data_IF_380479872286
#
_entry.id   IF_380479872286
#
_cell.length_a   1.000
_cell.length_b   1.000
_cell.length_c   1.000
_cell.angle_alpha   90.00
_cell.angle_beta   90.00
_cell.angle_gamma   90.00
#
_symmetry.space_group_name_H-M   'P 1'
#
loop_
_entity.id
_entity.type
_entity.pdbx_description
1 polymer ?
#
# COMPACT_ATOMS: atom_id res chain seq x y z
N UNK A 1 79.08 7.50 11.52
CA UNK A 1 78.02 8.23 10.94
C UNK A 1 77.21 8.46 12.04
N UNK A 2 76.85 9.88 12.05
CA UNK A 2 75.61 10.51 13.22
C UNK A 2 74.12 10.06 13.34
N UNK A 3 73.83 10.07 14.20
CA UNK A 3 72.34 9.82 14.25
C UNK A 3 71.64 10.86 13.44
N UNK A 4 71.71 11.73 13.13
CA UNK A 4 71.37 12.90 12.51
C UNK A 4 71.34 12.47 10.75
N UNK A 5 72.50 12.10 10.37
CA UNK A 5 73.12 11.70 9.42
C UNK A 5 72.03 9.80 9.13
N UNK A 6 71.99 9.10 9.69
CA UNK A 6 71.34 7.90 9.65
C UNK A 6 69.55 8.57 9.20
N UNK A 7 68.83 9.34 10.15
CA UNK A 7 67.95 9.79 10.33
C UNK A 7 67.28 10.47 8.58
N UNK A 8 68.70 11.08 8.38
CA UNK A 8 68.79 11.96 6.54
C UNK A 8 68.09 10.77 5.80
N UNK A 9 69.09 9.79 5.80
CA UNK A 9 69.04 8.85 4.87
C UNK A 9 67.86 7.94 4.87
N UNK A 10 66.86 7.35 5.93
CA UNK A 10 66.13 7.08 5.94
C UNK A 10 64.89 7.89 5.56
N UNK A 11 64.92 9.04 5.82
CA UNK A 11 63.73 10.15 5.23
C UNK A 11 63.92 9.95 3.65
N UNK A 12 65.56 9.81 3.24
CA UNK A 12 65.55 10.31 1.62
C UNK A 12 64.82 8.58 0.84
N UNK A 13 65.45 7.56 1.49
CA UNK A 13 65.31 5.72 1.18
C UNK A 13 63.35 6.14 1.12
N UNK A 14 62.69 6.66 2.24
CA UNK A 14 61.25 6.46 2.19
C UNK A 14 60.91 7.78 1.14
N UNK A 15 61.07 8.56 1.35
CA UNK A 15 60.61 9.56 0.39
C UNK A 15 60.71 9.29 -1.46
N UNK A 16 62.26 8.63 -1.82
CA UNK A 16 61.92 7.84 -2.86
C UNK A 16 61.39 6.72 -3.28
N UNK A 17 60.85 5.61 -1.72
CA UNK A 17 59.85 4.44 -1.92
C UNK A 17 58.60 5.11 -2.38
N UNK A 18 58.30 6.04 -1.58
CA UNK A 18 57.30 6.53 -1.67
C UNK A 18 56.60 7.31 -2.99
N UNK A 19 57.67 7.74 -3.57
CA UNK A 19 57.44 8.28 -4.94
C UNK A 19 57.61 7.04 -6.04
N UNK A 20 58.67 6.16 -5.91
CA UNK A 20 58.41 4.99 -6.78
C UNK A 20 56.75 4.12 -6.92
N UNK A 21 56.02 4.03 -5.28
CA UNK A 21 55.02 3.51 -5.42
C UNK A 21 53.53 4.27 -5.78
N UNK A 22 54.54 5.43 -5.13
CA UNK A 22 52.90 6.50 -6.16
C UNK A 22 52.93 6.56 -7.56
N UNK A 23 53.93 6.44 -7.83
CA UNK A 23 54.05 6.57 -9.34
C UNK A 23 53.98 5.11 -10.51
N UNK A 24 54.01 4.21 -9.83
CA UNK A 24 53.75 2.92 -10.26
C UNK A 24 52.18 2.10 -9.99
N UNK A 25 51.53 2.96 -8.86
CA UNK A 25 50.39 2.98 -8.54
C UNK A 25 49.59 3.87 -8.95
N UNK A 26 49.84 4.73 -9.38
CA UNK A 26 48.76 5.88 -10.11
C UNK A 26 48.30 5.18 -11.39
N UNK A 27 46.80 5.17 -11.39
CA UNK A 27 46.41 4.39 -12.76
C UNK A 27 46.48 5.25 -13.64
N UNK A 28 46.95 4.57 -14.86
CA UNK A 28 47.02 5.08 -16.06
C UNK A 28 45.82 5.57 -16.04
N UNK A 29 45.75 6.77 -16.55
CA UNK A 29 44.46 8.20 -16.80
C UNK A 29 43.72 6.81 -17.57
N UNK A 30 42.25 6.53 -17.58
CA UNK A 30 41.60 5.78 -18.28
C UNK A 30 41.35 6.39 -19.66
N UNK A 31 41.97 5.54 -20.46
CA UNK A 31 42.13 6.25 -22.16
C UNK A 31 40.66 6.61 -22.10
N UNK A 32 40.83 8.12 -22.37
CA UNK A 32 39.15 8.76 -23.08
C UNK A 32 38.67 7.88 -23.72
N UNK A 33 37.36 7.01 -23.55
CA UNK A 33 36.74 6.35 -24.03
C UNK A 33 36.92 6.51 -25.63
N UNK A 34 37.13 5.43 -26.46
CA UNK A 34 37.39 5.45 -28.07
C UNK A 34 35.81 6.33 -28.30
N UNK A 35 36.44 7.37 -28.76
CA UNK A 35 35.08 8.43 -29.30
C UNK A 35 35.12 6.76 -30.77
N UNK A 36 33.91 6.44 -30.26
CA UNK A 36 33.44 5.48 -31.65
C UNK A 36 33.19 6.76 -32.98
N UNK A 37 33.49 6.76 -34.21
CA UNK A 37 33.79 7.93 -35.47
C UNK A 37 31.87 6.93 -35.67
N UNK A 38 30.94 6.75 -34.93
CA UNK A 38 29.96 6.73 -35.40
C UNK A 38 29.46 8.32 -35.96
N UNK A 39 29.23 8.56 -36.98
CA UNK A 39 28.38 9.67 -38.07
C UNK A 39 27.45 9.88 -37.61
N UNK A 40 26.74 10.81 -37.62
CA UNK A 40 25.67 10.93 -37.17
C UNK A 40 24.20 10.21 -38.12
N UNK A 41 24.16 8.82 -38.13
CA UNK A 41 23.23 7.96 -38.68
C UNK A 41 23.93 6.58 -38.24
N UNK A 42 22.95 5.85 -37.17
CA UNK A 42 21.43 6.14 -36.94
C UNK A 42 21.01 5.30 -35.43
N UNK A 43 20.61 6.31 -35.11
CA UNK A 43 19.77 6.21 -33.99
C UNK A 43 18.77 4.82 -33.98
N UNK A 44 19.33 3.75 -34.05
CA UNK A 44 17.91 2.61 -33.91
C UNK A 44 16.71 3.48 -33.39
N UNK A 45 15.83 2.97 -34.47
CA UNK A 45 14.38 3.96 -33.96
C UNK A 45 13.73 3.29 -32.73
N UNK A 46 13.09 3.77 -31.37
CA UNK A 46 12.82 2.99 -30.47
C UNK A 46 11.77 2.11 -30.92
N UNK A 47 11.13 0.72 -31.36
CA UNK A 47 10.33 0.46 -31.30
C UNK A 47 9.34 1.51 -30.70
N UNK A 48 8.01 2.16 -31.68
CA UNK A 48 7.42 2.85 -30.82
C UNK A 48 6.25 1.82 -29.73
N UNK A 49 6.00 1.85 -28.36
CA UNK A 49 5.12 1.30 -27.85
C UNK A 49 4.09 0.75 -28.86
N UNK A 50 3.70 -0.47 -28.87
CA UNK A 50 2.49 -0.80 -29.54
C UNK A 50 1.17 -0.06 -28.99
N UNK A 51 -0.06 0.42 -29.75
CA UNK A 51 -1.24 1.35 -29.21
C UNK A 51 -1.58 -0.39 -28.72
N UNK A 52 -2.10 0.26 -27.18
CA UNK A 52 -2.89 -0.58 -26.51
C UNK A 52 -4.40 -1.36 -26.92
N UNK A 53 -4.46 -1.97 -27.01
CA UNK A 53 -6.06 -2.58 -27.62
C UNK A 53 -7.26 -2.61 -26.81
N UNK A 54 -6.83 -1.87 -25.18
CA UNK A 54 -7.41 -1.96 -23.93
C UNK A 54 -8.15 -0.93 -23.84
N UNK A 55 -9.55 -0.92 -23.69
CA UNK A 55 -10.05 0.25 -23.91
C UNK A 55 -10.13 1.00 -22.30
N UNK A 56 -9.71 0.50 -21.15
CA UNK A 56 -9.17 0.48 -20.21
C UNK A 56 -8.09 1.72 -20.10
N UNK A 57 -7.26 1.78 -20.96
CA UNK A 57 -6.68 3.00 -20.85
C UNK A 57 -6.64 3.92 -21.37
N UNK A 58 -8.17 4.11 -22.03
CA UNK A 58 -8.15 5.06 -22.43
C UNK A 58 -9.75 5.71 -21.24
N UNK A 59 -9.99 4.98 -20.65
CA UNK A 59 -11.46 5.51 -19.52
C UNK A 59 -10.57 5.98 -18.14
N UNK A 60 -11.45 7.05 -17.98
CA UNK A 60 -11.05 7.78 -16.66
C UNK A 60 -11.93 7.22 -15.38
N UNK A 61 -11.32 6.44 -14.17
CA UNK A 61 -11.86 7.04 -13.19
C UNK A 61 -13.26 7.96 -12.55
N UNK A 62 -14.05 7.09 -12.33
CA UNK A 62 -15.73 8.29 -11.85
C UNK A 62 -15.98 8.36 -10.93
N UNK A 63 -15.57 7.11 -9.71
CA UNK A 63 -15.48 6.92 -8.45
C UNK A 63 -17.13 6.38 -8.74
N UNK A 64 -17.10 5.83 -6.83
CA UNK A 64 -17.92 4.36 -6.83
C UNK A 64 -19.31 4.80 -6.75
N UNK A 65 -19.76 6.57 -6.87
CA UNK A 65 -20.79 6.85 -6.37
C UNK A 65 -21.91 7.30 -7.80
N UNK A 66 -20.60 7.12 -9.13
CA UNK A 66 -21.37 7.14 -10.46
C UNK A 66 -22.26 5.49 -10.89
N UNK A 67 -21.32 4.48 -9.97
CA UNK A 67 -22.08 3.31 -9.78
C UNK A 67 -23.45 3.09 -9.53
N UNK A 68 -23.72 4.05 -8.37
CA UNK A 68 -24.74 3.96 -7.42
C UNK A 68 -26.71 3.77 -8.71
N UNK A 69 -26.17 5.34 -9.61
CA UNK A 69 -27.38 5.47 -10.11
C UNK A 69 -28.22 4.20 -11.30
N UNK A 70 -27.33 3.40 -11.68
CA UNK A 70 -27.94 2.29 -11.92
C UNK A 70 -27.84 0.80 -11.27
N UNK A 71 -27.03 0.83 -10.50
CA UNK A 71 -26.31 -0.79 -9.33
C UNK A 71 -26.49 0.02 -8.09
N UNK A 72 -28.11 0.57 -7.55
CA UNK A 72 -28.59 0.62 -6.24
C UNK A 72 -27.90 -0.48 -5.50
N UNK A 73 -28.70 -1.72 -5.51
CA UNK A 73 -28.77 -3.17 -4.57
C UNK A 73 -26.98 -3.54 -4.84
N UNK A 74 -26.62 -3.12 -5.37
CA UNK A 74 -24.63 -3.73 -5.63
C UNK A 74 -24.22 -2.81 -4.77
N UNK A 75 -24.64 -1.41 -4.88
CA UNK A 75 -23.67 -0.41 -3.85
C UNK A 75 -24.44 -0.64 -2.32
N UNK A 76 -25.51 -1.13 -2.69
CA UNK A 76 -25.79 -0.72 -0.85
C UNK A 76 -25.28 -1.97 -0.03
N UNK A 77 -25.46 -3.22 -1.36
CA UNK A 77 -24.52 -4.03 -0.08
C UNK A 77 -23.26 -4.11 -0.20
N UNK A 78 -22.17 -3.35 -1.11
CA UNK A 78 -20.81 -3.50 -1.19
C UNK A 78 -20.37 -2.34 0.40
N UNK A 79 -20.94 -1.73 0.44
CA UNK A 79 -21.20 -0.87 1.46
C UNK A 79 -21.29 -1.50 2.70
N UNK A 80 -21.91 -2.78 3.45
CA UNK A 80 -21.79 -3.40 4.40
C UNK A 80 -20.29 -4.22 4.37
N UNK A 81 -19.67 -4.13 3.14
CA UNK A 81 -18.12 -5.42 3.47
C UNK A 81 -17.29 -4.37 3.67
N UNK A 82 -16.05 -4.97 4.63
CA UNK A 82 -14.80 -4.32 5.29
C UNK A 82 -14.06 -3.42 3.95
N UNK A 83 -14.15 -3.57 2.83
CA UNK A 83 -13.52 -2.95 1.51
C UNK A 83 -13.72 -1.05 1.68
N UNK A 84 -15.51 -1.52 1.62
CA UNK A 84 -16.33 -0.29 1.52
C UNK A 84 -15.97 0.45 3.03
N UNK A 85 -15.69 -0.06 3.73
CA UNK A 85 -14.79 0.55 5.09
C UNK A 85 -13.44 0.89 5.65
N UNK A 86 -12.47 0.29 4.18
CA UNK A 86 -11.17 0.52 4.38
C UNK A 86 -10.11 1.35 4.70
N UNK A 87 -11.37 2.68 4.47
CA UNK A 87 -10.65 3.51 4.85
C UNK A 87 -11.67 4.88 5.02
N UNK A 88 -11.47 6.08 6.32
CA UNK A 88 -12.31 6.88 6.03
C UNK A 88 -11.98 7.91 6.72
N UNK A 89 -12.60 9.07 6.52
CA UNK A 89 -12.51 10.48 7.90
C UNK A 89 -12.86 9.97 8.93
N UNK A 90 -12.14 11.10 9.76
CA UNK A 90 -12.61 11.21 10.97
C UNK A 90 -14.11 11.52 11.21
N UNK A 91 -14.65 10.73 11.71
CA UNK A 91 -16.29 11.01 12.23
C UNK A 91 -16.35 10.83 14.25
N UNK A 92 -16.37 11.68 15.15
CA UNK A 92 -16.39 11.72 16.31
C UNK A 92 -16.59 11.18 17.28
N UNK A 93 -18.35 10.59 16.82
CA UNK A 93 -19.32 10.42 17.23
C UNK A 93 -19.28 8.74 17.26
N UNK A 94 -18.36 8.24 15.94
CA UNK A 94 -17.91 6.79 16.00
C UNK A 94 -16.49 6.73 16.15
N UNK A 95 -16.53 7.67 17.20
CA UNK A 95 -14.52 7.42 17.76
C UNK A 95 -14.83 6.98 18.66
N UNK A 96 -13.95 6.09 19.53
CA UNK A 96 -13.82 5.49 21.02
C UNK A 96 -13.61 6.56 21.52
N UNK A 97 -13.88 6.61 22.68
CA UNK A 97 -13.56 7.44 24.30
C UNK A 97 -11.85 8.19 24.23
N UNK A 98 -11.72 9.56 24.80
CA UNK A 98 -10.40 9.83 25.05
C UNK A 98 -9.85 9.13 25.74
N UNK A 99 -8.67 9.04 25.57
CA UNK A 99 -8.14 8.26 26.67
C UNK A 99 -6.00 8.44 26.67
N UNK A 100 -5.73 8.06 27.98
CA UNK A 100 -4.04 7.84 27.80
C UNK A 100 -3.62 6.74 28.16
N UNK A 101 -2.79 6.61 27.51
CA UNK A 101 -1.82 5.24 27.11
C UNK A 101 -0.45 5.38 27.58
N UNK A 102 0.08 5.35 28.47
CA UNK A 102 1.45 5.25 29.07
C UNK A 102 2.17 3.18 28.84
N UNK A 103 3.36 3.98 27.84
CA UNK A 103 3.89 2.99 26.90
C UNK A 103 5.22 2.89 28.16
N UNK A 104 5.21 1.44 28.61
CA UNK A 104 6.40 1.57 29.61
C UNK A 104 8.07 1.59 28.91
N UNK A 105 7.82 0.37 27.94
CA UNK A 105 8.77 0.45 27.25
C UNK A 105 9.44 1.59 26.64
N UNK A 106 8.57 2.65 26.16
CA UNK A 106 9.07 3.67 25.79
C UNK A 106 9.49 4.56 26.44
N UNK A 107 8.90 4.74 27.82
CA UNK A 107 8.66 5.64 28.49
C UNK A 107 8.12 6.97 28.14
N UNK A 108 7.15 6.59 27.07
CA UNK A 108 6.39 7.89 26.41
C UNK A 108 4.70 7.52 26.87
N UNK A 109 4.11 8.71 27.26
CA UNK A 109 2.70 8.77 27.22
C UNK A 109 2.30 9.39 25.51
N UNK A 110 1.15 8.65 25.46
CA UNK A 110 -0.09 8.64 24.23
C UNK A 110 -1.37 9.12 24.52
N UNK A 111 -1.56 9.96 24.12
CA UNK A 111 -2.78 10.38 24.09
C UNK A 111 -3.72 10.55 22.56
N UNK A 112 -5.43 10.07 23.36
CA UNK A 112 -6.31 10.52 21.86
C UNK A 112 -7.41 11.08 22.41
N UNK A 113 -7.59 12.29 22.02
CA UNK A 113 -8.08 13.36 22.49
C UNK A 113 -8.88 14.44 21.79
N UNK A 114 -10.18 14.48 21.98
CA UNK A 114 -11.24 15.17 21.56
C UNK A 114 -11.28 16.43 21.69
N UNK A 115 -10.10 17.56 20.71
CA UNK A 115 -10.27 19.30 20.94
C UNK A 115 -10.43 20.15 19.69
N UNK A 116 -11.46 21.15 19.94
CA UNK A 116 -11.60 21.69 18.50
C UNK A 116 -12.56 21.07 17.67
N UNK A 117 -13.26 20.29 17.70
CA UNK A 117 -14.35 19.52 17.25
C UNK A 117 -13.54 18.56 16.61
N UNK A 118 -11.98 18.11 16.54
CA UNK A 118 -11.46 17.20 15.97
C UNK A 118 -10.68 16.04 17.14
N UNK A 119 -10.30 15.04 16.35
CA UNK A 119 -9.69 14.35 16.63
C UNK A 119 -8.03 14.50 16.74
N UNK A 120 -7.28 14.85 18.24
CA UNK A 120 -5.79 14.80 18.35
C UNK A 120 -5.35 13.60 19.02
N UNK A 121 -3.98 12.98 18.13
CA UNK A 121 -3.11 11.83 18.90
C UNK A 121 -1.68 12.92 19.45
N UNK A 122 -1.57 12.79 20.05
CA UNK A 122 -0.63 13.09 21.34
C UNK A 122 0.60 12.20 21.90
N UNK A 123 2.17 12.57 21.50
CA UNK A 123 2.98 11.60 22.00
C UNK A 123 3.85 12.61 23.25
N UNK A 124 4.15 11.88 24.14
CA UNK A 124 5.26 12.84 24.93
C UNK A 124 5.58 11.84 25.44
N UNK A 125 7.21 12.70 26.05
CA UNK A 125 8.11 11.75 26.84
C UNK A 125 8.09 12.12 28.04
N UNK A 126 7.56 11.05 28.77
CA UNK A 126 7.43 11.45 30.08
C UNK A 126 8.84 11.41 31.24
N UNK A 127 9.07 12.40 31.60
CA UNK A 127 10.42 12.30 32.74
C UNK A 127 10.38 13.22 34.13
N UNK A 128 11.44 13.24 34.66
CA UNK A 128 11.43 13.86 36.12
C UNK A 128 11.26 15.13 35.86
N UNK A 129 11.30 15.65 34.88
CA UNK A 129 11.41 17.05 34.82
C UNK A 129 9.84 17.72 33.87
N UNK A 130 9.16 18.78 33.29
CA UNK A 130 8.29 19.28 32.40
C UNK A 130 8.50 18.04 31.16
N UNK A 131 6.78 17.24 31.11
CA UNK A 131 6.52 16.22 29.74
C UNK A 131 7.61 17.66 28.47
N UNK A 132 7.71 16.70 27.37
CA UNK A 132 8.53 16.67 26.47
C UNK A 132 7.31 16.27 25.54
N UNK A 133 6.62 17.73 24.92
CA UNK A 133 5.92 17.21 23.57
C UNK A 133 6.74 16.91 22.13
N UNK A 134 6.48 15.22 21.86
CA UNK A 134 7.24 14.69 20.66
C UNK A 134 6.70 14.78 19.66
N UNK A 135 5.19 14.80 19.86
CA UNK A 135 4.03 14.74 18.46
C UNK A 135 2.75 15.50 19.15
N UNK A 136 1.79 16.10 18.04
CA UNK A 136 0.48 16.49 19.01
C UNK A 136 -0.06 16.76 17.38
N UNK A 137 -0.87 15.90 16.84
CA UNK A 137 -1.43 15.98 15.56
C UNK A 137 -2.88 15.90 14.99
N UNK A 138 -3.38 16.60 14.74
CA UNK A 138 -4.91 16.16 14.16
C UNK A 138 -5.10 15.01 13.29
N UNK A 139 -5.21 14.07 13.63
CA UNK A 139 -5.96 12.52 12.75
C UNK A 139 -6.73 13.61 11.66
N UNK A 140 -6.24 12.78 10.68
CA UNK A 140 -6.92 13.01 9.41
C UNK A 140 -7.46 11.62 8.66
N UNK A 141 -7.53 11.04 8.56
CA UNK A 141 -7.98 9.43 8.46
C UNK A 141 -7.67 8.36 9.08
N UNK A 142 -8.86 7.82 8.93
CA UNK A 142 -8.61 5.85 9.69
C UNK A 142 -8.53 4.97 8.70
N UNK A 143 -7.64 4.00 9.17
CA UNK A 143 -7.48 2.89 8.24
C UNK A 143 -7.82 1.67 8.74
N UNK A 144 -8.67 0.67 8.32
CA UNK A 144 -9.66 -0.29 8.82
C UNK A 144 -10.82 -0.36 8.66
N UNK A 145 -11.28 -1.61 8.41
CA UNK A 145 -12.84 -1.83 8.28
C UNK A 145 -13.55 -1.71 9.88
N UNK A 146 -12.68 -1.56 10.94
CA UNK A 146 -13.07 -1.38 12.20
C UNK A 146 -13.60 -2.92 12.84
N UNK A 147 -13.54 -3.74 12.53
CA UNK A 147 -13.71 -4.96 12.57
C UNK A 147 -12.66 -5.86 13.80
N UNK A 148 -11.53 -5.48 13.53
CA UNK A 148 -10.12 -6.17 14.78
C UNK A 148 -9.65 -4.86 15.51
N UNK A 149 -9.24 -3.64 14.49
CA UNK A 149 -8.97 -2.43 14.64
C UNK A 149 -8.89 -1.01 13.84
N UNK A 150 -8.75 -0.33 14.57
CA UNK A 150 -8.66 0.85 13.54
C UNK A 150 -7.40 1.94 14.28
N UNK A 151 -6.53 1.81 12.96
CA UNK A 151 -5.58 2.79 12.59
C UNK A 151 -5.64 4.11 11.85
N UNK A 152 -4.75 5.00 12.62
CA UNK A 152 -4.97 6.30 12.46
C UNK A 152 -3.79 7.10 11.86
N UNK A 153 -4.16 7.63 10.56
CA UNK A 153 -3.14 8.93 9.54
C UNK A 153 -3.56 9.88 10.09
N UNK A 154 -2.44 10.86 10.50
CA UNK A 154 -2.03 12.48 10.16
C UNK A 154 -1.30 12.51 8.99
N UNK A 155 -1.67 14.17 9.14
CA UNK A 155 -0.76 15.04 7.72
C UNK A 155 0.27 15.44 8.17
N UNK A 156 1.45 15.47 7.59
CA UNK A 156 2.95 16.13 8.49
C UNK A 156 3.45 16.49 7.15
N UNK A 157 3.58 17.52 7.01
CA UNK A 157 4.16 18.28 6.12
C UNK A 157 3.90 17.74 4.26
N UNK A 158 2.40 17.19 4.38
CA UNK A 158 1.79 16.88 3.58
C UNK A 158 2.62 15.23 3.05
N UNK A 159 2.72 14.68 4.49
CA UNK A 159 3.20 13.21 3.85
C UNK A 159 1.87 12.91 5.03
N UNK A 160 1.48 11.75 4.62
CA UNK A 160 0.77 10.59 5.43
C UNK A 160 1.24 9.73 6.54
N UNK A 161 0.80 10.12 7.68
CA UNK A 161 2.10 9.20 8.80
C UNK A 161 1.14 8.67 9.71
N UNK A 162 1.47 7.52 10.17
CA UNK A 162 0.92 6.73 11.09
C UNK A 162 0.56 6.92 12.64
N UNK A 163 0.11 7.17 13.47
CA UNK A 163 0.13 7.47 14.33
C UNK A 163 -0.01 6.14 15.38
N UNK A 164 1.27 6.29 16.45
CA UNK A 164 1.77 5.16 17.18
C UNK A 164 0.73 4.47 17.97
N UNK A 165 -0.31 4.87 17.79
CA UNK A 165 -1.81 4.27 18.54
C UNK A 165 -2.40 3.79 17.87
N UNK A 166 -3.56 2.59 18.43
CA UNK A 166 -4.57 2.14 17.18
C UNK A 166 -5.46 1.80 18.56
N UNK A 167 -7.17 1.96 18.44
CA UNK A 167 -7.65 1.20 18.74
C UNK A 167 -8.29 -0.45 18.62
N UNK A 168 -7.89 -1.13 19.49
CA UNK A 168 -8.77 -2.43 19.04
C UNK A 168 -9.94 -2.83 19.48
N UNK A 169 -10.63 -3.99 18.97
CA UNK A 169 -12.14 -3.98 19.41
C UNK A 169 -12.22 -4.97 19.84
N UNK A 170 -11.70 -6.05 19.67
CA UNK A 170 -12.37 -7.75 20.35
C UNK A 170 -11.94 -7.22 21.60
N UNK A 171 -10.61 -6.32 22.21
CA UNK A 171 -10.58 -6.28 24.03
C UNK A 171 -10.79 -4.59 23.34
N UNK A 172 -11.46 -3.86 23.92
CA UNK A 172 -11.74 -2.30 23.61
C UNK A 172 -10.64 -1.28 24.16
N UNK A 173 -9.94 -1.41 23.53
CA UNK A 173 -8.88 -0.62 24.80
C UNK A 173 -7.78 0.02 23.38
N UNK A 174 -7.12 1.26 23.76
CA UNK A 174 -6.17 1.44 23.28
C UNK A 174 -4.56 0.94 23.48
N UNK A 175 -4.37 0.69 22.00
CA UNK A 175 -2.85 0.14 22.56
C UNK A 175 -2.01 0.55 21.81
N UNK A 176 -0.63 0.24 21.16
CA UNK A 176 0.40 0.63 20.54
C UNK A 176 0.10 -0.07 19.18
N UNK A 177 0.12 0.73 17.89
CA UNK A 177 -0.27 0.15 16.53
C UNK A 177 0.74 -0.81 16.16
N UNK A 178 0.83 -1.52 15.22
CA UNK A 178 1.23 -2.73 14.77
C UNK A 178 2.46 -2.58 14.43
N UNK A 179 3.88 -2.66 15.52
CA UNK A 179 5.36 -2.71 14.67
C UNK A 179 5.51 -1.51 15.58
N UNK A 180 4.97 -0.82 16.34
CA UNK A 180 5.32 0.34 17.52
C UNK A 180 5.67 -0.16 18.90
N UNK A 181 5.24 -1.68 19.37
CA UNK A 181 5.35 -2.35 20.61
C UNK A 181 7.14 -2.05 21.02
N UNK A 182 8.21 -1.10 21.14
CA UNK A 182 9.09 -1.41 21.13
C UNK A 182 9.60 -0.10 22.21
N UNK A 183 10.66 -0.08 23.03
CA UNK A 183 11.44 0.87 22.98
C UNK A 183 11.51 2.36 22.48
N UNK A 184 12.02 1.66 21.48
CA UNK A 184 12.68 2.89 20.33
C UNK A 184 11.76 2.97 18.70
N UNK A 185 10.35 2.95 19.11
CA UNK A 185 9.46 2.96 18.14
C UNK A 185 9.38 4.88 17.42
N UNK A 186 9.36 5.09 15.95
CA UNK A 186 9.63 5.98 15.08
C UNK A 186 8.27 6.94 15.82
N UNK A 187 6.89 6.75 16.35
CA UNK A 187 6.32 7.55 16.91
C UNK A 187 5.65 8.44 15.59
N UNK A 188 5.53 9.74 15.47
CA UNK A 188 4.74 10.12 14.04
C UNK A 188 6.21 10.18 13.12
N UNK A 189 6.59 9.07 12.74
CA UNK A 189 7.88 9.81 11.77
C UNK A 189 7.72 8.23 10.63
N UNK A 190 6.66 7.58 10.98
CA UNK A 190 6.36 6.09 10.19
C UNK A 190 5.19 6.31 8.95
N UNK A 191 6.05 6.96 7.70
CA UNK A 191 4.88 7.34 6.62
C UNK A 191 3.81 6.26 5.84
N UNK A 192 3.23 6.42 5.45
CA UNK A 192 1.94 5.48 5.55
C UNK A 192 2.00 5.38 3.48
N UNK A 193 3.13 4.74 2.92
CA UNK A 193 3.69 4.72 1.51
C UNK A 193 2.16 4.06 0.73
N UNK A 194 2.29 4.12 -0.24
CA UNK A 194 1.96 3.85 -2.12
C UNK A 194 1.53 2.36 -1.36
N UNK A 195 2.35 1.53 -0.89
CA UNK A 195 2.09 0.26 -0.79
C UNK A 195 0.99 0.14 0.38
N UNK A 196 0.53 0.79 1.20
CA UNK A 196 0.00 1.06 2.64
C UNK A 196 -1.69 1.39 1.85
N UNK A 197 -1.42 2.30 0.79
CA UNK A 197 -2.61 2.75 0.29
C UNK A 197 -3.04 2.03 -0.83
N UNK A 198 -2.41 1.37 -1.30
CA UNK A 198 -3.06 0.44 -2.63
C UNK A 198 -3.64 -0.60 -2.06
N UNK A 199 -3.75 -0.99 -0.93
CA UNK A 199 -4.70 -2.16 -0.47
C UNK A 199 -6.12 -1.30 0.83
N UNK A 200 -5.72 -0.21 1.36
CA UNK A 200 -6.22 0.43 2.19
C UNK A 200 -7.04 1.98 1.64
N UNK A 201 -6.77 2.04 0.63
CA UNK A 201 -7.62 3.82 -0.31
C UNK A 201 -8.26 3.04 -0.82
N UNK A 202 -9.02 4.28 -1.78
CA UNK A 202 -9.66 3.51 -3.03
C UNK A 202 -9.26 3.39 -4.13
N UNK A 203 -8.29 5.14 -4.00
CA UNK A 203 -7.31 5.11 -4.93
C UNK A 203 -6.51 6.34 -4.09
N UNK A 204 -5.63 6.22 -4.76
CA UNK A 204 -4.41 7.28 -4.30
C UNK A 204 -3.41 7.62 -5.17
N UNK A 205 -2.98 8.65 -5.71
CA UNK A 205 -1.95 8.74 -6.68
C UNK A 205 -1.14 9.57 -5.68
N UNK A 206 0.45 9.39 -6.49
CA UNK A 206 1.31 10.09 -5.96
C UNK A 206 1.63 11.13 -6.62
N UNK A 207 1.90 12.50 -5.53
CA UNK A 207 2.27 14.21 -6.34
C UNK A 207 3.38 13.87 -6.24
N UNK A 208 3.99 14.95 -7.48
CA UNK A 208 5.12 15.27 -7.78
C UNK A 208 5.83 14.33 -7.90
N UNK A 209 5.35 12.59 -8.78
CA UNK A 209 5.77 11.62 -8.80
C UNK A 209 6.64 10.74 -7.31
N UNK A 210 6.47 11.80 -6.04
CA UNK A 210 7.11 11.18 -4.85
C UNK A 210 5.77 9.90 -4.29
N UNK A 211 7.12 8.95 -3.90
CA UNK A 211 6.43 7.27 -3.09
C UNK A 211 5.96 7.68 -2.01
N UNK A 212 6.46 8.83 -1.60
CA UNK A 212 5.55 8.87 0.55
C UNK A 212 4.49 10.37 0.19
N UNK A 213 5.03 11.25 -1.18
CA UNK A 213 3.33 12.30 -0.59
C UNK A 213 2.23 11.87 -2.04
N UNK A 214 1.04 11.84 -0.95
CA UNK A 214 0.40 10.87 -2.04
C UNK A 214 -0.87 11.57 -1.38
N UNK A 215 -1.72 11.73 -2.31
CA UNK A 215 -3.37 12.39 -2.81
C UNK A 215 -4.07 11.15 -2.91
N UNK A 216 -4.68 11.20 -1.69
CA UNK A 216 -6.26 9.97 -1.61
C UNK A 216 -7.39 10.51 -2.30
N UNK A 217 -7.59 10.27 -3.34
CA UNK A 217 -8.58 10.50 -4.19
C UNK A 217 -9.77 9.63 -4.06
N UNK A 218 -9.95 9.04 -3.66
CA UNK A 218 -11.04 7.58 -3.03
C UNK A 218 -10.92 7.10 -1.78
N UNK A 219 -11.79 7.15 -0.90
CA UNK A 219 -10.85 6.85 0.43
C UNK A 219 -11.11 4.80 0.82
N UNK A 220 -11.98 4.45 0.91
CA UNK A 220 -12.12 2.97 1.15
C UNK A 220 -11.86 2.75 -0.58
N UNK A 221 -12.23 1.07 -0.36
CA UNK A 221 -12.10 0.31 -1.64
C UNK A 221 -13.24 0.32 -2.65
N UNK A 222 -13.30 1.04 -3.71
CA UNK A 222 -14.52 1.17 -4.28
C UNK A 222 -14.78 0.55 -5.61
N UNK A 223 -15.64 0.57 -6.44
CA UNK A 223 -15.90 -0.34 -7.44
C UNK A 223 -15.07 -0.31 -8.55
N UNK A 224 -14.32 0.65 -8.62
CA UNK A 224 -13.76 0.70 -9.72
C UNK A 224 -11.89 0.18 -9.31
N UNK A 225 -12.02 -0.01 -7.92
CA UNK A 225 -10.60 -1.30 -7.32
C UNK A 225 -10.73 -2.54 -7.85
N UNK A 226 -11.58 -3.29 -8.28
CA UNK A 226 -11.75 -4.62 -8.89
C UNK A 226 -12.23 -4.31 -10.39
N UNK A 227 -13.10 -3.47 -10.86
CA UNK A 227 -14.19 -3.27 -12.23
C UNK A 227 -12.85 -2.44 -13.48
N UNK A 228 -11.79 -1.67 -12.77
CA UNK A 228 -10.99 -0.38 -13.36
C UNK A 228 -12.34 0.41 -13.76
N UNK A 229 -11.34 1.65 -14.46
CA UNK A 229 -12.10 3.01 -14.40
C UNK A 229 -13.41 2.86 -15.51
N UNK A 230 -14.62 3.32 -14.81
CA UNK A 230 -15.88 3.35 -15.55
C UNK A 230 -16.49 4.10 -16.05
N UNK A 231 -15.62 5.41 -17.09
CA UNK A 231 -16.12 6.52 -17.80
C UNK A 231 -16.44 5.92 -19.15
N UNK A 232 -16.05 4.97 -19.87
CA UNK A 232 -16.60 4.30 -21.00
C UNK A 232 -17.35 3.77 -20.87
N UNK A 233 -17.84 2.83 -19.86
CA UNK A 233 -18.94 2.24 -19.51
C UNK A 233 -20.10 2.77 -19.25
N UNK A 234 -20.51 3.98 -18.55
CA UNK A 234 -21.14 5.16 -18.54
C UNK A 234 -21.56 5.60 -20.20
N UNK A 235 -21.06 6.57 -20.42
CA UNK A 235 -20.82 6.66 -21.69
C UNK A 235 -21.73 5.99 -22.57
N UNK A 236 -21.39 4.60 -22.57
CA UNK A 236 -21.76 3.61 -23.98
C UNK A 236 -23.35 3.46 -23.05
N UNK A 237 -23.82 3.65 -22.18
CA UNK A 237 -24.99 3.18 -21.10
C UNK A 237 -26.16 4.74 -21.31
N UNK A 238 -24.84 5.98 -21.50
CA UNK A 238 -25.81 7.36 -21.45
C UNK A 238 -26.27 7.20 -22.71
N UNK A 239 -25.54 6.44 -23.83
CA UNK A 239 -25.78 6.67 -25.44
C UNK A 239 -24.87 7.80 -25.93
N UNK A 240 -24.11 7.88 -25.27
CA UNK A 240 -22.68 8.70 -26.00
C UNK A 240 -21.79 8.00 -26.15
N UNK A 241 -21.69 7.67 -27.62
CA UNK A 241 -20.57 7.07 -27.82
C UNK A 241 -19.14 8.05 -27.32
N UNK A 242 -17.71 7.05 -27.48
CA UNK A 242 -16.57 8.05 -26.88
C UNK A 242 -16.15 8.90 -28.54
N UNK A 243 -16.85 8.25 -29.60
CA UNK A 243 -16.59 8.87 -31.08
C UNK A 243 -17.84 10.17 -31.46
N UNK A 244 -18.69 10.81 -30.57
CA UNK A 244 -19.41 11.30 -30.59
C UNK A 244 -20.54 11.37 -31.54
N UNK A 245 -20.98 9.86 -31.85
CA UNK A 245 -22.04 9.19 -32.34
C UNK A 245 -23.08 8.79 -31.73
N UNK A 246 -23.98 10.04 -32.09
CA UNK A 246 -25.32 9.29 -31.26
C UNK A 246 -25.95 7.90 -31.89
N UNK A 247 -25.98 6.93 -30.83
CA UNK A 247 -26.65 5.38 -31.75
C UNK A 247 -28.01 5.89 -31.56
N UNK A 248 -28.67 6.19 -32.57
CA UNK A 248 -29.98 6.03 -32.89
C UNK A 248 -30.01 4.36 -32.76
N UNK A 249 -31.17 3.94 -32.26
CA UNK A 249 -31.27 2.54 -31.74
C UNK A 249 -31.83 1.59 -32.36
N UNK A 250 -31.37 0.39 -31.89
CA UNK A 250 -32.40 -1.05 -32.25
C UNK A 250 -31.73 -1.93 -31.44
N UNK A 251 -32.32 -2.71 -30.24
CA UNK A 251 -31.77 -3.61 -29.38
C UNK A 251 -31.40 -4.84 -30.71
N UNK A 252 -30.00 -4.88 -30.41
CA UNK A 252 -29.40 -6.54 -30.43
C UNK A 252 -28.86 -6.92 -28.68
N UNK A 253 -29.22 -8.25 -28.34
CA UNK A 253 -28.66 -8.97 -27.37
C UNK A 253 -27.82 -9.76 -28.10
N UNK A 254 -26.43 -8.11 -28.46
CA UNK A 254 -25.33 -9.17 -28.55
C UNK A 254 -24.45 -9.52 -27.30
N UNK A 255 -24.73 -11.07 -27.01
CA UNK A 255 -24.22 -11.81 -26.18
C UNK A 255 -22.85 -11.88 -26.52
N UNK A 256 -21.78 -11.34 -25.13
CA UNK A 256 -20.52 -10.93 -25.36
C UNK A 256 -19.84 -12.62 -25.88
N UNK A 257 -19.68 -12.39 -27.26
CA UNK A 257 -18.62 -13.73 -27.99
C UNK A 257 -17.55 -13.90 -26.62
N UNK A 258 -17.64 -14.25 -25.75
CA UNK A 258 -16.50 -15.14 -24.83
C UNK A 258 -15.75 -16.37 -25.94
N UNK A 259 -14.39 -16.24 -26.00
CA UNK A 259 -14.06 -16.84 -27.06
C UNK A 259 -14.72 -18.35 -26.36
N UNK A 260 -14.48 -19.74 -27.39
CA UNK A 260 -15.23 -20.76 -26.86
C UNK A 260 -14.47 -21.57 -25.86
N UNK A 261 -12.93 -21.02 -25.89
CA UNK A 261 -11.64 -21.22 -24.58
C UNK A 261 -12.04 -21.38 -23.10
N UNK A 262 -12.96 -21.12 -22.56
CA UNK A 262 -13.40 -20.51 -21.35
C UNK A 262 -14.51 -20.92 -20.63
N UNK A 263 -15.10 -22.02 -21.33
CA UNK A 263 -16.91 -23.34 -21.48
C UNK A 263 -16.45 -23.91 -19.69
N UNK A 264 -15.36 -23.57 -18.78
CA UNK A 264 -15.56 -24.23 -17.48
C UNK A 264 -16.11 -23.32 -16.54
N UNK A 265 -16.51 -22.52 -16.55
CA UNK A 265 -16.99 -21.47 -15.39
C UNK A 265 -18.52 -21.32 -15.89
N UNK A 266 -19.26 -22.34 -15.12
CA UNK A 266 -20.69 -22.07 -14.82
C UNK A 266 -21.00 -20.74 -14.14
N UNK A 267 -22.03 -20.17 -14.22
CA UNK A 267 -22.23 -18.61 -12.96
C UNK A 267 -22.70 -19.23 -11.55
N UNK A 268 -21.38 -19.31 -10.78
CA UNK A 268 -21.57 -19.40 -9.56
C UNK A 268 -22.45 -18.41 -9.13
N UNK A 269 -23.74 -18.72 -8.01
CA UNK A 269 -24.42 -17.67 -7.75
C UNK A 269 -23.44 -17.01 -6.52
N UNK A 270 -23.28 -15.99 -6.53
CA UNK A 270 -22.21 -14.22 -5.76
C UNK A 270 -21.30 -15.16 -4.93
N UNK A 271 -20.29 -14.69 -5.20
CA UNK A 271 -18.89 -15.14 -4.41
C UNK A 271 -19.36 -14.19 -3.17
N UNK A 272 -20.02 -13.30 -2.64
CA UNK A 272 -19.89 -12.05 -1.43
C UNK A 272 -20.65 -13.17 0.01
N UNK A 273 -21.04 -14.38 -0.54
CA UNK A 273 -21.55 -14.75 0.67
C UNK A 273 -20.09 -15.32 1.29
N UNK A 274 -19.36 -15.21 1.29
CA UNK A 274 -18.34 -16.23 2.07
C UNK A 274 -17.36 -15.67 2.96
N UNK A 275 -17.36 -14.32 2.88
CA UNK A 275 -16.83 -13.35 3.54
C UNK A 275 -17.25 -12.68 4.76
N UNK A 276 -18.60 -13.00 4.89
CA UNK A 276 -19.40 -12.93 6.55
C UNK A 276 -20.21 -13.49 7.20
N UNK A 277 -18.99 -15.11 7.47
CA UNK A 277 -19.49 -15.75 8.72
C UNK A 277 -18.78 -15.24 10.34
N UNK A 278 -19.41 -14.96 11.42
CA UNK A 278 -18.98 -14.36 12.67
C UNK A 278 -18.53 -15.33 13.81
N UNK A 279 -17.97 -15.79 12.96
CA UNK A 279 -17.40 -17.47 13.93
C UNK A 279 -16.08 -17.57 14.10
N UNK A 280 -15.47 -17.50 15.11
CA UNK A 280 -14.47 -17.40 15.29
C UNK A 280 -13.51 -18.95 15.01
N UNK A 281 -13.39 -19.23 13.86
CA UNK A 281 -12.56 -20.73 13.54
C UNK A 281 -10.75 -20.51 14.03
N UNK A 282 -10.44 -20.99 15.04
CA UNK A 282 -9.19 -21.48 15.36
C UNK A 282 -8.31 -21.91 14.99
N UNK A 283 -7.24 -21.60 13.72
CA UNK A 283 -6.24 -22.26 13.22
C UNK A 283 -5.21 -22.44 14.19
N UNK A 284 -5.14 -24.05 14.60
CA UNK A 284 -3.84 -24.58 14.86
C UNK A 284 -3.06 -24.30 14.26
N UNK A 285 -2.13 -24.06 14.66
CA UNK A 285 -0.57 -24.76 13.33
C UNK A 285 -0.19 -25.76 13.03
N UNK A 286 -0.68 -26.53 12.03
CA UNK A 286 0.18 -27.99 12.18
C UNK A 286 1.14 -27.85 10.73
N UNK A 287 2.70 -28.32 11.18
CA UNK A 287 3.67 -28.88 10.87
C UNK A 287 4.25 -28.36 9.46
N UNK A 288 5.48 -28.25 8.82
CA UNK A 288 6.73 -28.26 8.15
C UNK A 288 6.02 -28.99 6.73
N UNK A 289 6.24 -28.22 6.10
CA UNK A 289 6.22 -27.57 4.36
C UNK A 289 7.05 -28.64 4.04
N UNK A 290 6.22 -30.21 3.30
CA UNK A 290 7.79 -30.85 2.38
C UNK A 290 8.14 -29.81 0.48
N UNK A 291 9.48 -30.08 0.76
CA UNK A 291 10.25 -29.97 -0.45
C UNK A 291 9.82 -30.50 -1.40
N UNK A 292 9.93 -29.40 -2.85
CA UNK A 292 8.98 -29.51 -4.11
C UNK A 292 10.40 -30.62 -4.56
N UNK A 293 10.06 -31.50 -5.19
CA UNK A 293 11.13 -32.28 -6.13
C UNK A 293 10.41 -32.02 -7.58
N UNK A 294 11.37 -31.55 -9.21
CA UNK A 294 10.32 -30.93 -10.05
C UNK A 294 10.64 -32.79 -10.66
N UNK A 295 9.33 -33.34 -11.60
CA UNK A 295 9.09 -34.65 -12.35
C UNK A 295 7.99 -35.24 -12.24
N UNK A 296 6.81 -34.74 -11.38
CA UNK A 296 5.27 -35.95 -11.29
C UNK A 296 4.35 -34.74 -11.56
N UNK A 297 3.73 -35.67 -12.33
CA UNK A 297 2.25 -35.21 -12.79
C UNK A 297 1.61 -35.62 -11.79
N UNK A 298 0.67 -35.33 -11.32
CA UNK A 298 -0.42 -35.43 -9.49
C UNK A 298 -1.59 -35.51 -10.90
N UNK A 299 -2.31 -36.65 -11.09
CA UNK A 299 -4.04 -36.21 -11.67
C UNK A 299 -4.66 -36.71 -10.38
N UNK A 300 -5.69 -36.36 -10.33
CA UNK A 300 -6.64 -36.53 -9.67
C UNK A 300 -7.06 -35.51 -8.41
N UNK A 301 -7.94 -34.91 -8.25
CA UNK A 301 -8.56 -34.20 -7.10
C UNK A 301 -9.40 -35.08 -6.33
N UNK A 302 -9.66 -35.14 -5.18
CA UNK A 302 -10.13 -35.86 -4.12
C UNK A 302 -11.20 -34.71 -3.60
N UNK A 303 -12.06 -34.69 -4.21
CA UNK A 303 -13.41 -34.30 -3.39
C UNK A 303 -13.62 -34.46 -1.38
N UNK A 304 -12.84 -33.42 -0.76
CA UNK A 304 -13.22 -33.86 0.68
C UNK A 304 -14.36 -33.24 0.59
N UNK A 305 -15.32 -33.87 1.49
CA UNK A 305 -16.90 -33.28 1.98
C UNK A 305 -16.59 -33.42 3.52
N UNK A 306 -16.62 -32.12 3.90
CA UNK A 306 -16.47 -32.57 5.62
C UNK A 306 -17.68 -32.42 6.18
N UNK A 307 -18.14 -33.29 6.80
CA UNK A 307 -19.95 -33.60 7.78
C UNK A 307 -19.84 -32.55 8.76
N UNK A 308 -21.02 -32.13 8.93
CA UNK A 308 -21.26 -31.26 10.05
C UNK A 308 -21.64 -32.44 11.49
N UNK A 309 -21.15 -32.00 12.46
CA UNK A 309 -21.02 -32.83 13.88
C UNK A 309 -22.09 -32.39 14.58
N UNK A 310 -23.33 -33.42 15.01
CA UNK A 310 -23.88 -32.70 15.75
C UNK A 310 -24.17 -32.39 17.35
N UNK A 311 -24.21 -30.94 17.73
CA UNK A 311 -24.30 -30.66 18.80
C UNK A 311 -25.64 -31.39 19.78
N UNK A 312 -24.93 -32.02 21.12
CA UNK A 312 -26.18 -32.35 21.75
C UNK A 312 -26.39 -31.43 22.58
N UNK A 313 -28.27 -31.40 22.72
CA UNK A 313 -28.64 -30.23 23.54
C UNK A 313 -28.19 -29.99 25.06
#
# INVERSE_FOLDING_TARGET
MGTKTRLAIVAALVATVTVLVFGLWWPEPVGKPRETDGGPGDSLPLTPPAATRFLNTQAQYVGSQACRECHQDETDSFAHSGMSRSMRTVDLDAEPPDASFPHTASERLLQSTRRDGKLWHREEITGDSQPWIVGDHEIKYIVGSGVHFTMYLCEIDGFLVESPLTWYVAKPEWAMSPGYDSPHHLGFQREATAGCLFCHAGRATAIDNSYHRIRVDELAIGCERCHGPGSLHIARHNGTSADGRTRTGRGSTERSSIPPDWTGIAPRRSVISVISSPEPTSIRAAGAWPTTVPGRRLRTFSTITVRPIPVSK
#
